data_IF_321644297799
#
_entry.id   IF_321644297799
#
_cell.length_a   1.000
_cell.length_b   1.000
_cell.length_c   1.000
_cell.angle_alpha   90.00
_cell.angle_beta   90.00
_cell.angle_gamma   90.00
#
_symmetry.space_group_name_H-M   'P 1'
#
loop_
_entity.id
_entity.type
_entity.pdbx_description
1 polymer ?
#
# COMPACT_ATOMS: atom_id res chain seq x y z
N UNK A 1 -8.38 -26.05 20.46
CA UNK A 1 -10.24 -26.12 20.46
C UNK A 1 -10.62 -24.92 20.39
N UNK A 2 -11.25 -24.31 19.67
CA UNK A 2 -12.46 -23.39 19.35
C UNK A 2 -13.60 -23.32 20.40
N UNK A 3 -13.00 -21.52 20.71
CA UNK A 3 -13.71 -21.62 22.54
C UNK A 3 -15.30 -21.01 21.35
N UNK A 4 -16.35 -21.61 21.61
CA UNK A 4 -17.43 -21.14 21.51
C UNK A 4 -17.93 -19.53 21.37
N UNK A 5 -18.41 -18.82 21.05
CA UNK A 5 -18.14 -16.84 20.71
C UNK A 5 -19.62 -16.93 22.18
N UNK A 6 -20.12 -17.58 22.46
CA UNK A 6 -21.64 -17.57 23.46
C UNK A 6 -20.92 -18.68 24.68
N UNK A 7 -21.84 -18.27 25.96
CA UNK A 7 -21.53 -19.91 26.79
C UNK A 7 -23.14 -20.40 26.31
N UNK A 8 -22.53 -21.99 26.82
CA UNK A 8 -22.91 -23.00 26.13
C UNK A 8 -23.22 -24.19 27.35
N UNK A 9 -24.45 -24.22 27.73
CA UNK A 9 -24.59 -24.82 28.60
C UNK A 9 -25.00 -26.75 27.81
N UNK A 10 -24.44 -27.45 28.98
CA UNK A 10 -25.22 -28.79 28.34
C UNK A 10 -25.87 -29.47 28.22
N UNK A 11 -26.19 -30.07 26.77
CA UNK A 11 -27.17 -30.54 26.67
C UNK A 11 -28.20 -29.76 25.10
N UNK A 12 -27.48 -28.45 24.57
CA UNK A 12 -27.82 -27.59 24.00
C UNK A 12 -26.67 -27.74 22.46
N UNK A 13 -27.63 -27.73 21.46
CA UNK A 13 -26.88 -27.72 20.38
C UNK A 13 -25.77 -26.72 20.25
N UNK A 14 -24.31 -27.66 20.05
CA UNK A 14 -23.50 -26.47 19.48
C UNK A 14 -23.20 -26.03 17.86
N UNK A 15 -24.17 -25.89 17.22
CA UNK A 15 -24.71 -25.57 16.17
C UNK A 15 -24.77 -23.93 16.12
N UNK A 16 -24.13 -23.47 15.19
CA UNK A 16 -23.92 -21.58 15.35
C UNK A 16 -24.59 -21.83 13.66
N UNK A 17 -25.43 -20.93 13.07
CA UNK A 17 -26.10 -20.47 12.02
C UNK A 17 -25.00 -19.56 11.90
N UNK A 18 -24.77 -19.75 10.06
CA UNK A 18 -23.82 -18.85 9.69
C UNK A 18 -24.77 -17.59 8.63
N UNK A 19 -25.97 -17.68 9.13
CA UNK A 19 -26.89 -17.01 8.33
C UNK A 19 -26.22 -15.05 8.06
N UNK A 20 -25.89 -14.85 9.71
CA UNK A 20 -24.98 -13.31 9.08
C UNK A 20 -24.09 -13.26 8.23
N UNK A 21 -23.20 -14.10 8.13
CA UNK A 21 -22.14 -14.54 6.99
C UNK A 21 -22.39 -14.86 6.02
N UNK A 22 -23.45 -15.21 5.54
CA UNK A 22 -23.83 -15.52 3.93
C UNK A 22 -24.70 -13.96 3.83
N UNK A 23 -25.02 -13.58 4.66
CA UNK A 23 -25.82 -12.35 4.60
C UNK A 23 -24.40 -11.05 4.25
N UNK A 24 -24.28 -11.28 4.83
CA UNK A 24 -22.86 -10.25 4.64
C UNK A 24 -21.72 -10.53 3.33
N UNK A 25 -21.36 -11.68 3.08
CA UNK A 25 -20.93 -12.20 1.90
C UNK A 25 -21.57 -11.71 0.52
N UNK A 26 -23.03 -12.01 0.60
CA UNK A 26 -23.55 -11.71 -0.26
C UNK A 26 -24.13 -9.91 -0.27
N UNK A 27 -23.82 -8.92 0.53
CA UNK A 27 -24.23 -7.67 0.63
C UNK A 27 -22.42 -7.55 -0.16
N UNK A 28 -21.43 -8.08 0.15
CA UNK A 28 -20.22 -7.43 -0.32
C UNK A 28 -20.19 -7.74 -1.50
N UNK A 29 -20.49 -8.63 -2.26
CA UNK A 29 -20.20 -9.61 -3.75
C UNK A 29 -20.98 -8.02 -4.29
N UNK A 30 -22.45 -7.83 -4.03
CA UNK A 30 -23.31 -6.92 -4.81
C UNK A 30 -22.11 -5.24 -4.72
N UNK A 31 -22.11 -4.97 -3.53
CA UNK A 31 -21.04 -3.78 -3.43
C UNK A 31 -19.49 -3.92 -4.44
N UNK A 32 -19.38 -4.92 -4.24
CA UNK A 32 -18.00 -4.92 -5.25
C UNK A 32 -18.22 -4.91 -6.60
N UNK A 33 -19.10 -5.68 -7.20
CA UNK A 33 -19.77 -5.28 -8.64
C UNK A 33 -20.20 -3.96 -8.48
N UNK A 34 -20.10 -2.81 -7.50
CA UNK A 34 -20.86 -1.67 -8.06
C UNK A 34 -19.16 -0.47 -8.36
N UNK A 35 -18.14 -1.07 -7.06
CA UNK A 35 -16.42 -0.15 -7.26
C UNK A 35 -15.85 -1.38 -8.01
N UNK A 36 -15.67 -2.08 -7.82
CA UNK A 36 -14.73 -3.26 -8.52
C UNK A 36 -14.87 -3.43 -9.81
N UNK A 37 -15.55 -3.28 -10.58
CA UNK A 37 -16.51 -3.48 -11.85
C UNK A 37 -15.56 -3.81 -13.19
N UNK A 38 -14.05 -3.00 -13.07
CA UNK A 38 -13.19 -2.60 -13.81
C UNK A 38 -13.32 -1.75 -14.23
N UNK A 39 -14.72 -0.45 -14.26
CA UNK A 39 -15.03 0.25 -15.17
C UNK A 39 -14.37 1.31 -14.34
N UNK A 40 -14.04 2.77 -14.87
CA UNK A 40 -13.52 3.94 -14.15
C UNK A 40 -14.42 4.07 -13.13
N UNK A 41 -13.96 4.48 -11.56
CA UNK A 41 -14.38 4.33 -10.57
C UNK A 41 -14.01 5.38 -10.60
N UNK A 42 -13.14 6.46 -10.84
CA UNK A 42 -13.62 8.11 -10.65
C UNK A 42 -13.00 8.89 -11.99
N UNK A 43 -13.88 9.76 -12.05
CA UNK A 43 -13.86 10.34 -13.33
C UNK A 43 -14.14 12.22 -12.93
N UNK A 44 -12.66 12.83 -13.55
CA UNK A 44 -12.63 13.90 -13.01
C UNK A 44 -13.78 14.52 -14.45
N UNK A 45 -14.12 15.78 -14.07
CA UNK A 45 -14.85 16.68 -14.71
C UNK A 45 -14.27 17.82 -15.08
N UNK A 46 -13.96 17.87 -16.67
CA UNK A 46 -13.31 19.17 -16.86
C UNK A 46 -14.20 20.80 -16.26
N UNK A 47 -13.44 21.27 -16.27
CA UNK A 47 -14.36 22.85 -15.82
C UNK A 47 -14.51 23.98 -17.09
N UNK A 48 -13.26 23.76 -17.37
CA UNK A 48 -12.73 24.74 -18.92
C UNK A 48 -12.54 23.74 -20.36
N UNK A 49 -12.91 24.03 -20.74
CA UNK A 49 -12.29 23.43 -22.38
C UNK A 49 -11.04 22.98 -22.63
N UNK A 50 -9.75 23.85 -21.79
CA UNK A 50 -8.33 23.15 -21.63
C UNK A 50 -8.47 22.22 -20.61
N UNK A 51 -9.18 21.82 -20.08
CA UNK A 51 -8.74 20.71 -18.93
C UNK A 51 -9.40 19.20 -19.36
N UNK A 52 -10.12 19.24 -20.47
CA UNK A 52 -10.50 18.18 -21.17
C UNK A 52 -9.63 16.49 -21.15
N UNK A 53 -8.41 17.20 -21.56
CA UNK A 53 -6.96 16.39 -21.99
C UNK A 53 -6.54 16.04 -20.13
N UNK A 54 -6.03 16.73 -19.57
CA UNK A 54 -5.83 16.62 -18.15
C UNK A 54 -6.54 15.87 -17.38
N UNK A 55 -8.01 16.10 -17.23
CA UNK A 55 -8.79 15.21 -16.59
C UNK A 55 -9.16 13.85 -16.82
N UNK A 56 -8.88 13.83 -18.13
CA UNK A 56 -8.92 12.26 -18.72
C UNK A 56 -7.42 11.62 -18.35
N UNK A 57 -6.65 12.06 -18.00
CA UNK A 57 -5.14 11.66 -17.73
C UNK A 57 -5.09 11.71 -16.24
N UNK A 58 -5.47 12.52 -15.51
CA UNK A 58 -5.85 12.14 -14.08
C UNK A 58 -7.13 11.00 -13.77
N UNK A 59 -8.02 11.03 -14.18
CA UNK A 59 -9.07 9.93 -14.27
C UNK A 59 -8.33 8.34 -14.56
N UNK A 60 -7.83 8.29 -15.39
CA UNK A 60 -6.88 6.81 -15.65
C UNK A 60 -4.99 6.98 -14.89
N UNK A 61 -5.11 7.94 -14.38
CA UNK A 61 -3.49 8.12 -13.23
C UNK A 61 -4.27 7.52 -11.96
N UNK A 62 -5.40 8.05 -11.21
CA UNK A 62 -5.95 7.38 -10.23
C UNK A 62 -6.41 5.98 -10.27
N UNK A 63 -7.08 5.27 -11.39
CA UNK A 63 -7.48 4.31 -11.34
C UNK A 63 -6.79 3.32 -11.29
N UNK A 64 -4.93 3.75 -11.84
CA UNK A 64 -3.75 3.08 -12.17
C UNK A 64 -3.31 3.05 -10.55
N UNK A 65 -2.98 4.12 -10.01
CA UNK A 65 -2.61 3.90 -8.92
C UNK A 65 -3.52 3.17 -8.07
N UNK A 66 -4.71 3.28 -8.00
CA UNK A 66 -5.47 2.43 -7.00
C UNK A 66 -6.05 0.70 -7.56
N UNK A 67 -6.15 0.30 -8.98
CA UNK A 67 -6.14 -1.17 -8.76
C UNK A 67 -4.62 -1.41 -9.41
N UNK A 68 -3.69 -1.19 -9.80
CA UNK A 68 -2.42 -1.58 -10.18
C UNK A 68 -1.48 -1.61 -8.85
N UNK A 69 -1.42 -0.34 -8.25
CA UNK A 69 -0.41 -0.42 -7.82
C UNK A 69 -0.60 -0.53 -5.85
N UNK A 70 -1.44 -0.83 -5.65
CA UNK A 70 -2.44 -1.15 -4.15
C UNK A 70 -3.52 -2.21 -4.29
N UNK A 71 -3.54 -3.23 -5.34
CA UNK A 71 -4.78 -3.81 -5.84
C UNK A 71 -5.73 -3.39 -4.89
N UNK A 72 -6.49 -2.72 -5.62
CA UNK A 72 -8.04 -2.11 -5.63
C UNK A 72 -8.79 -2.70 -5.06
N UNK A 73 -8.86 -3.92 -5.42
CA UNK A 73 -10.01 -5.38 -5.63
C UNK A 73 -9.89 -5.48 -4.17
N UNK A 74 -9.26 -5.99 -3.58
CA UNK A 74 -8.87 -6.89 -1.70
C UNK A 74 -8.96 -5.64 -1.21
N UNK A 75 -8.24 -4.51 -1.65
CA UNK A 75 -8.98 -3.11 -0.87
C UNK A 75 -10.19 -2.79 -0.56
N UNK A 76 -11.22 -2.66 -1.32
CA UNK A 76 -12.56 -2.40 -1.66
C UNK A 76 -13.03 -3.62 -0.89
N UNK A 77 -12.99 -4.97 -1.09
CA UNK A 77 -13.39 -6.11 -0.35
C UNK A 77 -13.38 -5.91 0.95
N UNK A 78 -12.06 -5.48 1.78
CA UNK A 78 -11.37 -5.56 3.29
C UNK A 78 -12.55 -3.90 3.57
N UNK A 79 -12.41 -3.18 3.13
CA UNK A 79 -13.26 -2.11 3.62
C UNK A 79 -14.70 -2.24 3.53
N UNK A 80 -15.11 -2.61 2.98
CA UNK A 80 -16.63 -3.33 2.67
C UNK A 80 -17.00 -3.95 3.72
N UNK A 81 -16.13 -4.86 4.16
CA UNK A 81 -16.21 -6.06 4.63
C UNK A 81 -16.19 -5.28 6.33
N UNK A 82 -15.41 -5.37 6.93
CA UNK A 82 -15.16 -3.79 7.94
C UNK A 82 -16.49 -3.55 7.94
N UNK A 83 -16.86 -2.60 6.91
CA UNK A 83 -18.13 -1.19 7.04
C UNK A 83 -19.35 -2.12 7.62
N UNK A 84 -19.76 -3.66 6.83
CA UNK A 84 -20.81 -4.42 6.99
C UNK A 84 -20.97 -5.35 8.63
N UNK A 85 -19.65 -5.34 8.85
CA UNK A 85 -19.55 -6.26 10.05
C UNK A 85 -19.13 -5.26 11.57
N UNK A 86 -18.43 -4.15 11.07
CA UNK A 86 -18.38 -3.21 12.30
C UNK A 86 -18.62 -2.23 12.59
N UNK A 87 -19.50 -1.81 11.31
CA UNK A 87 -20.18 -0.41 10.81
C UNK A 87 -19.25 0.57 10.17
N UNK A 88 -18.12 0.36 10.77
CA UNK A 88 -16.85 1.16 10.09
C UNK A 88 -16.15 0.53 9.27
N UNK A 89 -15.69 1.28 7.80
CA UNK A 89 -14.35 0.62 6.97
C UNK A 89 -13.57 1.90 7.03
N UNK A 90 -12.39 1.70 7.34
CA UNK A 90 -11.18 2.88 7.18
C UNK A 90 -10.39 2.81 5.94
N UNK A 91 -9.86 3.38 5.63
CA UNK A 91 -8.73 3.54 4.24
C UNK A 91 -7.79 4.58 5.04
N UNK A 92 -6.30 4.83 4.57
CA UNK A 92 -5.50 5.44 5.21
C UNK A 92 -4.45 5.57 3.71
N UNK A 93 -4.55 6.89 3.30
CA UNK A 93 -3.74 7.12 1.72
C UNK A 93 -2.66 7.57 2.14
N UNK A 94 -1.48 7.85 2.32
CA UNK A 94 0.28 8.36 2.34
C UNK A 94 0.78 7.90 1.47
N UNK A 95 2.32 8.48 1.50
CA UNK A 95 3.38 8.50 0.60
C UNK A 95 4.07 7.74 0.88
N UNK A 96 4.61 6.53 0.33
CA UNK A 96 5.76 5.82 0.86
C UNK A 96 7.08 6.40 0.34
N UNK A 97 8.22 6.59 0.80
CA UNK A 97 9.20 6.67 0.05
C UNK A 97 9.93 5.20 0.38
N UNK A 98 10.33 5.08 -1.07
CA UNK A 98 10.79 3.45 -1.07
C UNK A 98 12.01 3.60 -2.10
N UNK A 99 13.40 3.92 -1.68
CA UNK A 99 14.68 4.01 -2.14
C UNK A 99 15.20 2.46 -2.20
N UNK A 100 15.82 1.64 -3.18
CA UNK A 100 16.35 0.60 -3.42
C UNK A 100 17.95 0.65 -3.95
N UNK A 101 18.51 0.24 -3.11
CA UNK A 101 19.87 0.12 -4.01
C UNK A 101 19.88 -0.97 -5.10
N UNK A 102 20.13 -1.08 -6.35
CA UNK A 102 19.76 -2.33 -7.30
C UNK A 102 21.14 -2.22 -7.76
N UNK A 103 22.09 -3.26 -7.30
CA UNK A 103 23.39 -4.01 -8.55
C UNK A 103 22.90 -4.46 -9.56
N UNK A 104 23.70 -3.88 -11.10
CA UNK A 104 23.86 -4.75 -12.09
C UNK A 104 25.16 -4.29 -12.71
N UNK A 105 24.78 -5.43 -13.50
CA UNK A 105 25.84 -6.15 -14.31
C UNK A 105 26.26 -5.07 -15.31
N UNK A 106 27.11 -4.20 -15.13
CA UNK A 106 27.48 -3.38 -16.40
C UNK A 106 29.10 -4.19 -17.52
N UNK A 107 28.73 -4.31 -18.52
CA UNK A 107 29.55 -4.61 -19.68
C UNK A 107 30.25 -3.13 -20.62
N UNK A 108 31.45 -2.66 -20.88
CA UNK A 108 31.77 -2.11 -21.14
C UNK A 108 33.02 -1.24 -21.15
N UNK A 109 33.25 -0.14 -22.35
CA UNK A 109 34.39 0.39 -21.84
C UNK A 109 34.87 0.83 -20.93
N UNK A 110 36.50 1.56 -20.80
CA UNK A 110 36.34 2.61 -18.72
C UNK A 110 35.71 3.93 -19.15
N UNK A 111 35.44 4.21 -20.16
CA UNK A 111 35.37 5.56 -20.69
C UNK A 111 34.01 5.92 -20.74
N UNK A 112 32.57 5.05 -21.17
CA UNK A 112 31.48 4.76 -20.80
C UNK A 112 31.05 4.07 -19.49
N UNK A 113 31.98 3.53 -18.70
CA UNK A 113 31.95 3.90 -17.30
C UNK A 113 32.00 5.17 -16.43
N UNK A 114 32.81 5.91 -17.19
CA UNK A 114 33.28 7.25 -16.63
C UNK A 114 31.83 8.10 -16.97
N UNK A 115 31.60 7.76 -17.75
CA UNK A 115 29.84 8.64 -18.02
C UNK A 115 29.18 8.24 -17.84
N UNK A 116 28.57 6.94 -16.98
CA UNK A 116 27.85 6.11 -16.19
C UNK A 116 28.08 6.93 -15.16
N UNK A 117 29.21 6.99 -14.25
CA UNK A 117 29.37 7.60 -13.12
C UNK A 117 29.50 9.07 -13.18
N UNK A 118 29.31 9.95 -14.07
CA UNK A 118 29.05 11.11 -13.84
C UNK A 118 27.86 11.89 -13.60
N UNK A 119 26.73 10.22 -13.27
CA UNK A 119 25.63 11.12 -12.68
C UNK A 119 25.30 10.19 -11.45
N UNK A 120 25.59 10.97 -10.11
CA UNK A 120 25.22 10.80 -8.82
C UNK A 120 24.60 9.72 -8.09
N UNK A 121 23.71 9.35 -9.32
CA UNK A 121 22.91 8.44 -9.16
C UNK A 121 23.25 6.63 -9.04
N UNK A 122 24.81 6.73 -9.48
CA UNK A 122 25.14 5.49 -9.63
C UNK A 122 26.71 6.06 -8.76
N UNK A 123 26.93 4.43 -8.33
CA UNK A 123 28.22 4.19 -7.90
C UNK A 123 28.66 2.54 -8.00
N UNK A 124 29.83 2.12 -7.82
CA UNK A 124 30.67 1.53 -8.08
C UNK A 124 30.98 0.44 -7.08
N UNK A 125 30.87 -0.81 -6.99
CA UNK A 125 31.37 -1.91 -6.04
C UNK A 125 32.19 -2.58 -6.62
N UNK A 126 32.22 -2.97 -7.61
CA UNK A 126 33.60 -3.78 -7.86
C UNK A 126 34.10 -3.50 -9.67
N UNK A 127 35.47 -3.59 -9.85
CA UNK A 127 35.57 -3.47 -11.44
C UNK A 127 36.64 -4.38 -11.64
N UNK A 128 36.59 -5.27 -12.65
CA UNK A 128 37.60 -6.07 -13.31
C UNK A 128 38.59 -5.21 -13.97
N UNK A 129 39.81 -5.99 -14.42
CA UNK A 129 40.39 -5.47 -15.15
C UNK A 129 40.20 -5.52 -16.59
N UNK A 130 40.47 -4.44 -17.24
CA UNK A 130 40.22 -4.90 -18.62
C UNK A 130 40.90 -5.68 -19.52
N UNK A 131 40.12 -6.63 -20.29
CA UNK A 131 40.73 -7.53 -20.66
C UNK A 131 41.63 -7.08 -22.51
N UNK A 132 41.89 -8.08 -22.93
CA UNK A 132 42.75 -7.76 -24.34
C UNK A 132 42.07 -6.93 -25.43
N UNK A 133 40.49 -6.65 -25.14
CA UNK A 133 40.07 -5.59 -26.06
C UNK A 133 39.72 -4.42 -25.60
N UNK A 134 40.18 -4.04 -24.19
CA UNK A 134 39.85 -2.85 -23.36
C UNK A 134 38.35 -3.00 -23.00
N UNK A 135 37.79 -4.17 -22.63
CA UNK A 135 36.21 -4.65 -22.08
C UNK A 135 36.70 -4.75 -20.52
N UNK A 136 35.69 -3.97 -20.02
CA UNK A 136 35.61 -4.02 -18.78
C UNK A 136 34.43 -4.49 -18.08
N UNK A 137 34.10 -5.41 -17.20
CA UNK A 137 32.91 -6.20 -16.10
C UNK A 137 32.98 -5.28 -14.67
N UNK A 138 31.71 -4.57 -14.18
CA UNK A 138 31.65 -3.86 -13.28
C UNK A 138 30.33 -4.00 -13.00
N UNK A 139 30.14 -4.05 -11.45
CA UNK A 139 28.93 -4.37 -10.55
C UNK A 139 28.78 -2.65 -10.28
N UNK A 140 27.58 -2.08 -10.63
CA UNK A 140 26.90 -0.65 -10.87
C UNK A 140 26.04 -0.80 -9.27
N UNK A 141 26.09 -0.30 -8.47
CA UNK A 141 24.55 0.23 -7.99
C UNK A 141 23.86 1.78 -8.05
N UNK A 142 23.01 1.52 -8.32
CA UNK A 142 22.28 2.79 -8.36
C UNK A 142 20.89 2.52 -7.53
N UNK A 143 20.51 4.06 -7.03
CA UNK A 143 19.54 4.06 -6.51
C UNK A 143 17.98 4.10 -6.96
N UNK A 144 17.26 2.62 -7.23
CA UNK A 144 16.13 2.63 -7.68
C UNK A 144 14.75 3.26 -6.79
N UNK A 145 14.23 4.63 -7.20
CA UNK A 145 13.20 5.28 -6.61
C UNK A 145 12.22 3.96 -7.03
N UNK A 146 11.22 3.17 -5.94
CA UNK A 146 10.02 2.82 -6.03
C UNK A 146 9.29 3.72 -5.08
N UNK A 147 9.64 4.97 -5.02
CA UNK A 147 8.34 5.96 -4.16
C UNK A 147 6.84 5.84 -4.81
N UNK A 148 5.82 5.43 -3.80
CA UNK A 148 4.04 5.38 -4.70
C UNK A 148 3.43 6.43 -3.27
N UNK A 149 2.41 6.11 -3.72
CA UNK A 149 0.93 6.12 -3.00
C UNK A 149 0.50 5.19 -2.50
N UNK A 150 0.05 5.16 -1.39
CA UNK A 150 0.07 3.68 -0.83
C UNK A 150 -1.62 4.12 -0.29
N UNK A 151 -2.52 2.64 -0.54
CA UNK A 151 -3.94 2.57 0.23
C UNK A 151 -3.85 1.50 0.94
N UNK A 152 -3.60 1.82 2.17
CA UNK A 152 -3.96 0.54 3.06
C UNK A 152 -5.41 0.56 4.32
N UNK A 153 -5.94 -0.19 4.22
CA UNK A 153 -7.00 -0.73 4.57
C UNK A 153 -6.85 -0.55 6.18
N UNK A 154 -7.19 -0.02 6.87
CA UNK A 154 -6.96 0.07 8.54
C UNK A 154 -8.42 -1.13 9.27
N UNK A 155 -7.52 -1.85 10.28
CA UNK A 155 -8.63 -2.97 10.77
C UNK A 155 -9.26 -1.52 11.92
N UNK A 156 -10.51 -1.79 12.04
CA UNK A 156 -11.36 -0.99 13.33
C UNK A 156 -10.73 -0.94 14.66
N UNK A 157 -9.90 -1.65 15.17
CA UNK A 157 -9.74 -1.69 16.32
C UNK A 157 -7.97 -1.10 16.55
N UNK A 158 -7.73 -1.05 15.51
CA UNK A 158 -6.68 0.06 15.16
C UNK A 158 -6.86 1.55 15.20
N UNK A 159 -8.07 1.60 14.90
CA UNK A 159 -8.38 2.97 14.10
C UNK A 159 -9.06 3.84 15.58
N UNK A 160 -8.20 4.50 16.33
CA UNK A 160 -8.81 5.17 17.32
C UNK A 160 -9.06 6.64 17.20
N UNK A 161 -10.40 7.21 17.36
CA UNK A 161 -11.09 8.64 17.51
C UNK A 161 -11.37 8.91 18.78
N UNK A 162 -11.68 10.11 18.73
CA UNK A 162 -12.46 11.06 19.70
C UNK A 162 -14.61 10.44 19.71
N UNK A 163 -14.57 9.67 21.15
CA UNK A 163 -15.95 9.19 21.23
C UNK A 163 -16.82 10.21 20.85
N UNK A 164 -17.05 11.32 21.20
CA UNK A 164 -18.04 12.74 20.55
C UNK A 164 -17.79 13.31 19.09
N UNK A 165 -17.07 12.86 18.41
CA UNK A 165 -16.62 13.28 16.94
C UNK A 165 -17.95 12.82 16.48
N UNK A 166 -18.34 13.79 15.20
CA UNK A 166 -19.23 13.50 14.12
C UNK A 166 -18.34 13.41 12.80
N UNK A 167 -17.54 13.98 12.35
CA UNK A 167 -17.24 13.64 10.90
C UNK A 167 -15.42 13.92 11.40
N UNK A 168 -14.36 13.18 10.43
CA UNK A 168 -12.81 13.41 10.95
C UNK A 168 -12.64 14.77 10.73
N UNK A 169 -13.33 16.15 10.16
CA UNK A 169 -12.95 17.25 10.36
C UNK A 169 -13.23 17.66 11.79
N UNK A 170 -13.92 17.52 12.30
CA UNK A 170 -14.66 17.73 13.45
C UNK A 170 -13.95 17.49 15.18
N UNK A 171 -13.17 16.06 14.87
CA UNK A 171 -12.46 15.75 15.68
C UNK A 171 -11.06 16.04 15.99
N UNK A 172 -10.94 16.45 17.19
CA UNK A 172 -9.52 17.15 17.64
C UNK A 172 -8.42 16.22 18.11
N UNK A 173 -8.94 14.52 18.20
CA UNK A 173 -8.49 13.39 18.08
C UNK A 173 -8.62 12.75 17.41
N UNK A 174 -7.19 11.73 16.21
CA UNK A 174 -7.47 10.68 15.60
C UNK A 174 -6.09 10.02 15.51
N UNK A 175 -6.12 8.42 16.17
CA UNK A 175 -4.83 7.65 15.52
C UNK A 175 -4.79 6.56 15.26
N UNK A 176 -4.12 5.61 14.22
CA UNK A 176 -4.16 4.68 14.05
C UNK A 176 -2.89 3.96 14.75
N UNK A 177 -3.22 2.88 15.52
CA UNK A 177 -2.38 1.66 16.45
C UNK A 177 -2.02 0.67 15.44
N UNK A 178 -0.81 0.67 15.25
CA UNK A 178 -0.09 -0.58 14.94
C UNK A 178 1.12 -1.35 15.29
N UNK A 179 1.29 -2.36 15.45
CA UNK A 179 2.32 -3.57 16.20
C UNK A 179 3.11 -3.58 14.82
N UNK A 180 4.69 -3.18 15.37
CA UNK A 180 5.30 -3.16 14.04
C UNK A 180 6.85 -3.62 15.05
N UNK A 181 7.70 -4.45 14.30
CA UNK A 181 9.09 -5.27 14.55
C UNK A 181 10.16 -4.52 14.94
N UNK A 182 10.98 -4.82 15.72
CA UNK A 182 12.19 -4.24 16.21
C UNK A 182 12.69 -3.62 15.08
N UNK A 183 12.97 -4.23 13.96
CA UNK A 183 14.15 -3.75 12.64
C UNK A 183 13.14 -2.84 11.90
N UNK A 184 11.85 -2.83 12.04
CA UNK A 184 11.07 -1.57 10.95
C UNK A 184 11.09 -0.36 11.54
N UNK A 185 10.87 -0.22 12.80
CA UNK A 185 10.99 0.53 13.81
C UNK A 185 12.21 1.75 13.69
N UNK A 186 13.32 0.74 13.48
CA UNK A 186 14.41 1.01 13.52
C UNK A 186 14.77 1.81 11.69
N UNK A 187 14.42 0.98 11.35
CA UNK A 187 13.99 1.62 9.57
C UNK A 187 13.38 2.91 9.82
N UNK A 188 12.67 3.17 10.67
CA UNK A 188 11.83 4.35 10.46
C UNK A 188 13.14 5.24 11.57
N UNK A 189 13.81 5.60 12.06
CA UNK A 189 14.63 6.21 12.65
C UNK A 189 14.54 5.99 14.17
N UNK A 190 13.94 5.64 14.83
CA UNK A 190 14.13 5.19 16.13
C UNK A 190 14.98 4.60 16.60
N UNK A 191 15.57 5.09 17.90
CA UNK A 191 16.55 4.58 18.51
C UNK A 191 16.31 3.69 19.32
N UNK A 192 17.24 2.51 19.00
CA UNK A 192 16.89 1.13 18.94
C UNK A 192 16.67 1.14 21.18
N UNK A 193 17.87 2.15 21.75
CA UNK A 193 17.60 2.41 23.30
C UNK A 193 16.41 2.75 23.91
N UNK A 194 15.51 3.46 23.18
CA UNK A 194 13.79 3.50 23.32
C UNK A 194 13.03 2.76 23.18
N UNK A 195 13.46 1.80 22.66
CA UNK A 195 12.01 0.75 22.27
C UNK A 195 12.75 -0.31 22.78
N UNK A 196 13.55 -0.57 23.72
CA UNK A 196 13.91 -1.52 24.87
C UNK A 196 13.20 -1.17 26.24
#
# INVERSE_FOLDING_TARGET
TAKLPFPHHDGNSKYVSQDVYNAVESMKASLLEVFASGRKIVSFTPQNPEDVEPARIASEYVDYVLFRQNEGYMLFSDIIQDGLMSRIGVAKVYWQDEIEPVEQDFEGTVESLDVLLADEAYDVKEVSQPDEDGQITATVIFNKNNSKVVVDQIAPEEFIVEPRGVDLHSMNFMAHRSSRTLSELIKMGFDKKKID
#
